data_IF_670633980466
#
_entry.id   IF_670633980466
#
_cell.length_a   1.000
_cell.length_b   1.000
_cell.length_c   1.000
_cell.angle_alpha   90.00
_cell.angle_beta   90.00
_cell.angle_gamma   90.00
#
_symmetry.space_group_name_H-M   'P 1'
#
loop_
_entity.id
_entity.type
_entity.pdbx_description
1 polymer ?
#
# COMPACT_ATOMS: atom_id res chain seq x y z
N UNK A 1 -37.04 18.35 22.95
CA UNK A 1 -36.10 18.02 23.06
C UNK A 1 -35.75 16.29 22.48
N UNK A 2 -35.28 16.74 21.66
CA UNK A 2 -34.68 15.43 20.33
C UNK A 2 -33.92 14.44 21.36
N UNK A 3 -34.43 13.13 21.46
CA UNK A 3 -33.48 12.22 22.19
C UNK A 3 -32.39 11.72 21.60
N UNK A 4 -30.95 11.94 22.05
CA UNK A 4 -29.92 12.20 21.56
C UNK A 4 -29.67 10.28 20.99
N UNK A 5 -29.50 10.45 19.46
CA UNK A 5 -29.27 9.63 19.32
C UNK A 5 -28.38 8.77 19.43
N UNK A 6 -28.41 7.88 20.45
CA UNK A 6 -27.58 7.03 21.41
C UNK A 6 -26.94 5.61 21.09
N UNK A 7 -25.48 5.78 19.89
CA UNK A 7 -24.96 4.60 19.74
C UNK A 7 -24.49 3.78 20.81
N UNK A 8 -24.90 2.51 20.39
CA UNK A 8 -24.82 1.32 21.42
C UNK A 8 -23.57 0.38 20.39
N UNK A 9 -23.16 0.13 21.50
CA UNK A 9 -21.78 -1.48 21.25
C UNK A 9 -22.07 -2.53 22.24
N UNK A 10 -22.40 -3.76 21.27
CA UNK A 10 -23.10 -4.75 21.83
C UNK A 10 -22.23 -6.46 21.22
N UNK A 11 -21.38 -7.00 21.72
CA UNK A 11 -21.00 -8.10 21.61
C UNK A 11 -22.31 -9.02 20.92
N UNK A 12 -21.71 -9.69 20.40
CA UNK A 12 -22.77 -10.67 19.22
C UNK A 12 -22.00 -12.31 20.43
N UNK A 13 -23.31 -13.16 20.59
CA UNK A 13 -23.25 -14.34 20.90
C UNK A 13 -23.37 -15.62 20.01
N UNK A 14 -23.47 -16.72 20.25
CA UNK A 14 -23.81 -18.08 19.22
C UNK A 14 -25.13 -18.47 19.88
N UNK A 15 -26.74 -17.14 20.52
CA UNK A 15 -27.69 -17.81 20.58
C UNK A 15 -28.56 -17.76 18.53
N UNK A 16 -30.12 -17.84 18.73
CA UNK A 16 -30.23 -18.33 17.77
C UNK A 16 -30.49 -16.40 17.18
N UNK A 17 -30.88 -15.64 17.88
CA UNK A 17 -31.00 -13.91 18.54
C UNK A 17 -29.57 -13.64 17.86
N UNK A 18 -28.60 -13.94 18.42
CA UNK A 18 -27.37 -13.15 17.76
C UNK A 18 -27.08 -13.49 16.51
N UNK A 19 -26.96 -15.10 16.14
CA UNK A 19 -27.11 -15.57 14.71
C UNK A 19 -27.61 -14.56 13.55
N UNK A 20 -29.07 -14.40 14.33
CA UNK A 20 -29.76 -13.73 13.01
C UNK A 20 -29.31 -12.62 12.62
N UNK A 21 -28.84 -12.01 13.75
CA UNK A 21 -28.59 -10.36 13.89
C UNK A 21 -27.01 -10.07 13.13
N UNK A 22 -26.32 -11.26 13.37
CA UNK A 22 -25.13 -11.72 12.42
C UNK A 22 -25.30 -11.43 11.00
N UNK A 23 -26.24 -12.32 10.91
CA UNK A 23 -26.55 -12.53 9.12
C UNK A 23 -27.14 -10.64 8.55
N UNK A 24 -27.66 -10.06 9.27
CA UNK A 24 -28.29 -8.97 9.09
C UNK A 24 -26.99 -7.79 9.07
N UNK A 25 -25.66 -7.56 9.78
CA UNK A 25 -24.81 -6.94 9.97
C UNK A 25 -23.57 -7.43 8.86
N UNK A 26 -23.95 -8.93 8.56
CA UNK A 26 -23.13 -9.34 7.40
C UNK A 26 -23.27 -8.45 5.93
N UNK A 27 -25.01 -8.63 6.06
CA UNK A 27 -25.40 -8.18 4.44
C UNK A 27 -25.65 -6.98 4.48
N UNK A 28 -25.90 -6.51 5.23
CA UNK A 28 -26.07 -4.94 5.39
C UNK A 28 -25.03 -3.84 5.28
N UNK A 29 -24.01 -4.37 6.28
CA UNK A 29 -22.89 -3.77 6.67
C UNK A 29 -21.58 -4.11 6.08
N UNK A 30 -21.14 -5.19 6.28
CA UNK A 30 -19.49 -5.64 6.46
C UNK A 30 -19.10 -6.36 4.74
N UNK A 31 -20.27 -6.63 3.88
CA UNK A 31 -20.04 -6.70 3.09
C UNK A 31 -20.15 -5.68 1.72
N UNK A 32 -20.33 -4.60 2.18
CA UNK A 32 -20.36 -3.24 1.27
C UNK A 32 -19.11 -2.61 1.93
N UNK A 33 -18.04 -2.81 3.08
CA UNK A 33 -17.41 -1.96 3.39
C UNK A 33 -16.06 -3.26 3.25
N UNK A 34 -16.15 -4.03 2.86
CA UNK A 34 -14.96 -5.34 2.41
C UNK A 34 -15.66 -5.59 1.46
N UNK A 35 -15.60 -5.01 0.04
CA UNK A 35 -15.77 -5.66 -0.88
C UNK A 35 -15.61 -6.74 -1.66
N UNK A 36 -13.95 -6.95 -1.35
CA UNK A 36 -12.67 -8.31 -1.84
C UNK A 36 -13.30 -9.04 -1.53
N UNK A 37 -13.76 -10.09 -1.63
CA UNK A 37 -13.50 -11.67 -1.53
C UNK A 37 -12.41 -12.09 -0.54
N UNK A 38 -11.57 -12.13 -0.84
CA UNK A 38 -10.11 -12.36 -0.70
C UNK A 38 -9.58 -11.90 0.54
N UNK A 39 -9.87 -10.71 1.35
CA UNK A 39 -9.92 -10.05 2.38
C UNK A 39 -10.82 -10.05 3.14
N UNK A 40 -12.10 -10.80 2.68
CA UNK A 40 -13.06 -11.05 3.38
C UNK A 40 -13.53 -12.47 4.14
N UNK A 41 -13.62 -12.49 5.26
CA UNK A 41 -13.97 -13.59 6.11
C UNK A 41 -15.60 -14.23 5.73
N UNK A 42 -15.86 -15.33 5.75
CA UNK A 42 -17.23 -15.80 5.47
C UNK A 42 -18.05 -15.63 6.49
N UNK A 43 -19.57 -15.64 6.24
CA UNK A 43 -20.50 -15.49 7.29
C UNK A 43 -20.82 -16.76 8.05
N UNK A 44 -20.52 -17.92 7.20
CA UNK A 44 -20.19 -19.39 7.56
C UNK A 44 -19.23 -19.68 8.65
N UNK A 45 -18.35 -18.86 8.45
CA UNK A 45 -17.01 -18.82 9.11
C UNK A 45 -17.31 -18.26 10.71
N UNK A 46 -17.95 -16.86 10.35
CA UNK A 46 -18.41 -16.51 12.10
C UNK A 46 -19.22 -16.64 12.64
N UNK A 47 -20.23 -17.16 11.82
CA UNK A 47 -21.09 -17.93 12.66
C UNK A 47 -20.26 -19.30 13.54
N UNK A 48 -19.55 -20.04 12.92
CA UNK A 48 -18.59 -21.28 13.44
C UNK A 48 -18.00 -20.90 14.25
N UNK A 49 -17.08 -19.55 14.08
CA UNK A 49 -16.66 -19.07 15.17
C UNK A 49 -17.22 -18.99 16.68
N UNK A 50 -18.02 -18.66 16.10
CA UNK A 50 -19.41 -18.04 17.73
C UNK A 50 -19.96 -19.23 18.61
N UNK A 51 -20.04 -20.37 17.80
CA UNK A 51 -20.44 -21.77 18.22
C UNK A 51 -19.14 -22.45 18.93
N UNK A 52 -18.03 -22.37 18.08
CA UNK A 52 -17.23 -23.22 18.90
C UNK A 52 -16.78 -22.48 19.97
N UNK A 53 -16.67 -21.13 20.03
CA UNK A 53 -16.41 -19.98 21.26
C UNK A 53 -17.59 -20.65 22.37
N UNK A 54 -18.69 -20.71 22.15
CA UNK A 54 -19.95 -20.80 23.14
C UNK A 54 -19.19 -22.59 23.81
N UNK A 55 -18.80 -22.90 22.70
CA UNK A 55 -18.27 -24.56 23.23
C UNK A 55 -17.47 -24.70 24.12
N UNK A 56 -16.30 -23.39 24.09
CA UNK A 56 -14.95 -23.80 24.97
C UNK A 56 -13.81 -23.86 23.75
N UNK A 57 -14.46 -24.29 22.85
CA UNK A 57 -13.05 -24.56 22.03
C UNK A 57 -12.00 -23.73 21.60
N UNK A 58 -11.71 -22.31 22.14
CA UNK A 58 -11.18 -21.31 22.49
C UNK A 58 -10.05 -21.98 23.40
N UNK A 59 -10.50 -22.34 24.67
CA UNK A 59 -9.11 -22.53 25.74
C UNK A 59 -9.04 -20.93 26.31
N UNK A 60 -7.93 -20.98 26.04
CA UNK A 60 -7.89 -19.36 26.31
C UNK A 60 -7.47 -18.26 26.18
N UNK A 61 -7.70 -17.99 24.62
CA UNK A 61 -7.96 -17.20 23.36
C UNK A 61 -9.27 -17.11 23.55
N UNK A 62 -9.99 -16.15 22.80
CA UNK A 62 -11.07 -16.01 22.76
C UNK A 62 -11.20 -15.03 21.12
N UNK A 63 -12.80 -15.17 20.67
CA UNK A 63 -13.34 -14.26 19.71
C UNK A 63 -14.47 -13.51 19.77
N UNK A 64 -14.53 -12.64 19.12
CA UNK A 64 -15.29 -11.72 19.96
C UNK A 64 -15.88 -10.66 18.14
N UNK A 65 -17.49 -10.64 18.31
CA UNK A 65 -18.09 -9.75 17.35
C UNK A 65 -18.60 -8.56 17.89
N UNK A 66 -18.36 -7.52 18.20
CA UNK A 66 -19.44 -6.24 18.40
C UNK A 66 -19.51 -5.48 17.32
N UNK A 67 -21.01 -5.13 17.36
CA UNK A 67 -21.39 -4.60 16.79
C UNK A 67 -21.87 -2.96 16.88
N UNK A 68 -21.66 -2.08 16.13
CA UNK A 68 -22.23 -0.43 16.83
C UNK A 68 -23.48 0.04 15.97
N UNK A 69 -24.47 0.06 17.08
CA UNK A 69 -26.17 0.26 16.54
C UNK A 69 -26.41 1.53 16.97
N UNK A 70 -27.24 1.97 16.11
CA UNK A 70 -27.83 3.48 15.86
C UNK A 70 -29.31 2.80 15.76
N UNK A 71 -30.37 3.36 16.50
CA UNK A 71 -31.89 3.02 16.68
C UNK A 71 -32.14 1.41 16.29
N UNK A 72 -31.16 0.72 17.13
CA UNK A 72 -31.27 -0.79 16.46
C UNK A 72 -30.60 -1.36 15.19
N UNK A 73 -30.26 -0.18 14.37
CA UNK A 73 -29.53 -0.67 12.85
C UNK A 73 -28.22 -0.85 13.52
N UNK A 74 -27.70 -1.71 12.64
CA UNK A 74 -25.93 -1.62 12.38
C UNK A 74 -25.40 -0.54 11.85
N UNK A 75 -24.57 -0.07 12.12
CA UNK A 75 -24.21 1.12 11.36
C UNK A 75 -22.47 0.88 11.49
N UNK A 76 -21.89 -0.41 11.55
CA UNK A 76 -20.42 -0.56 12.27
C UNK A 76 -20.12 -1.42 12.98
N UNK A 77 -19.38 -2.42 12.94
CA UNK A 77 -18.71 -3.16 14.02
C UNK A 77 -17.15 -3.80 14.15
N UNK A 78 -16.67 -4.28 14.94
CA UNK A 78 -15.47 -4.70 15.29
C UNK A 78 -15.73 -6.42 14.74
N UNK A 79 -14.29 -6.99 14.46
CA UNK A 79 -14.01 -8.79 14.72
C UNK A 79 -12.64 -8.46 15.19
N UNK A 80 -12.58 -9.15 15.94
CA UNK A 80 -11.64 -9.78 16.86
C UNK A 80 -10.95 -11.04 17.85
N UNK A 81 -9.74 -10.89 17.95
CA UNK A 81 -9.65 -12.19 18.86
C UNK A 81 -8.22 -11.71 19.89
N UNK A 82 -8.67 -12.59 21.06
CA UNK A 82 -7.74 -12.97 22.02
C UNK A 82 -6.35 -13.65 21.91
N UNK A 83 -5.36 -13.65 21.73
CA UNK A 83 -4.22 -14.58 21.99
C UNK A 83 -3.72 -15.00 22.91
N UNK A 84 -3.85 -16.19 23.72
CA UNK A 84 -3.07 -16.02 25.03
C UNK A 84 -2.02 -16.31 25.13
N UNK A 85 -1.47 -16.49 24.29
CA UNK A 85 0.18 -17.35 24.09
C UNK A 85 1.15 -15.83 24.31
N UNK A 86 1.05 -14.78 23.35
CA UNK A 86 1.67 -13.45 23.01
C UNK A 86 1.31 -12.80 23.82
N UNK A 87 0.00 -12.58 24.45
CA UNK A 87 -1.21 -12.05 25.30
C UNK A 87 -1.53 -10.87 24.33
N UNK A 88 -1.76 -11.00 23.14
CA UNK A 88 -2.17 -10.12 22.25
C UNK A 88 -3.72 -10.04 21.77
N UNK A 89 -4.09 -8.93 21.70
CA UNK A 89 -5.16 -8.33 20.99
C UNK A 89 -5.19 -8.22 19.23
N UNK A 90 -5.95 -9.14 18.60
CA UNK A 90 -6.30 -8.83 16.98
C UNK A 90 -7.47 -8.25 16.20
N UNK A 91 -7.18 -7.73 15.82
CA UNK A 91 -8.42 -6.69 15.16
C UNK A 91 -8.03 -7.13 13.86
N UNK A 92 -9.40 -7.88 13.78
CA UNK A 92 -9.19 -8.51 12.09
C UNK A 92 -10.16 -7.41 11.01
N UNK A 93 -11.09 -7.29 11.42
CA UNK A 93 -12.27 -5.82 11.21
C UNK A 93 -12.24 -4.70 12.26
N UNK A 94 -12.32 -3.71 11.74
CA UNK A 94 -12.81 -2.12 12.71
C UNK A 94 -13.57 -1.36 11.65
N UNK A 95 -14.87 -1.13 11.63
CA UNK A 95 -15.34 0.01 10.80
C UNK A 95 -16.32 0.46 11.39
N UNK A 96 -16.84 1.71 10.76
CA UNK A 96 -18.15 2.81 10.72
C UNK A 96 -18.39 2.71 9.24
N UNK A 97 -19.65 2.49 9.10
CA UNK A 97 -20.44 2.55 7.69
C UNK A 97 -20.08 4.34 7.21
N UNK A 98 -19.57 4.41 5.93
CA UNK A 98 -19.72 5.79 5.36
C UNK A 98 -20.65 6.76 5.88
N UNK A 99 -21.83 6.52 5.89
CA UNK A 99 -22.65 8.26 6.16
C UNK A 99 -22.82 7.80 8.11
N UNK A 100 -21.95 7.23 8.66
CA UNK A 100 -22.17 7.45 10.07
C UNK A 100 -20.28 8.12 10.31
N UNK A 101 -19.26 8.28 9.53
CA UNK A 101 -17.92 8.29 9.34
C UNK A 101 -17.99 9.70 10.27
N UNK A 102 -17.00 10.55 10.80
CA UNK A 102 -16.79 11.46 11.36
C UNK A 102 -16.80 12.37 12.64
N UNK A 103 -17.52 11.24 13.09
CA UNK A 103 -18.34 11.52 14.36
C UNK A 103 -17.88 11.39 15.56
N UNK A 104 -16.31 10.35 15.93
CA UNK A 104 -15.92 10.07 16.85
C UNK A 104 -16.08 8.56 17.30
N UNK A 105 -17.30 7.92 16.04
CA UNK A 105 -17.79 6.70 16.35
C UNK A 105 -16.70 5.84 16.36
N UNK A 106 -15.67 5.47 14.99
CA UNK A 106 -14.54 4.61 15.06
C UNK A 106 -13.75 4.48 16.24
N UNK A 107 -13.51 6.04 16.66
CA UNK A 107 -12.92 5.52 17.86
C UNK A 107 -13.18 4.77 19.22
N UNK A 108 -14.27 4.99 19.67
CA UNK A 108 -15.41 4.92 20.65
C UNK A 108 -15.49 3.29 20.18
N UNK A 109 -15.80 2.58 19.18
CA UNK A 109 -15.57 1.36 18.73
C UNK A 109 -14.34 0.95 19.12
N UNK A 110 -13.44 1.36 18.90
CA UNK A 110 -11.89 0.62 19.43
C UNK A 110 -11.36 1.00 20.36
N UNK A 111 -12.12 1.73 21.68
CA UNK A 111 -12.06 2.05 23.01
C UNK A 111 -12.79 0.73 23.58
N UNK A 112 -13.85 0.51 22.91
CA UNK A 112 -14.73 -0.71 23.23
C UNK A 112 -14.18 -2.27 23.22
N UNK A 113 -13.19 -2.03 21.94
CA UNK A 113 -13.08 -3.28 21.44
C UNK A 113 -11.73 -3.71 22.15
N UNK A 114 -10.87 -2.22 22.67
CA UNK A 114 -9.83 -2.96 23.43
C UNK A 114 -10.20 -3.41 24.98
N UNK A 115 -11.36 -2.35 25.52
CA UNK A 115 -12.03 -2.81 26.51
C UNK A 115 -12.48 -4.18 26.98
N UNK A 116 -12.90 -5.08 25.70
CA UNK A 116 -13.17 -6.38 25.65
C UNK A 116 -11.46 -7.25 25.74
N UNK A 117 -10.94 -6.79 24.89
CA UNK A 117 -9.45 -7.73 24.82
C UNK A 117 -8.22 -7.02 26.22
N UNK A 118 -8.67 -6.20 26.50
CA UNK A 118 -8.07 -6.48 27.79
C UNK A 118 -8.75 -6.83 29.06
N UNK A 119 -9.98 -7.04 28.94
CA UNK A 119 -10.74 -8.22 29.98
C UNK A 119 -10.44 -9.53 29.66
N UNK A 120 -10.18 -10.01 28.79
CA UNK A 120 -9.84 -11.18 28.64
C UNK A 120 -8.43 -11.50 28.62
N UNK A 121 -7.27 -10.60 28.62
CA UNK A 121 -5.89 -10.67 29.01
C UNK A 121 -5.79 -10.98 30.44
N UNK A 122 -6.85 -10.34 31.20
CA UNK A 122 -6.67 -10.10 32.63
C UNK A 122 -7.08 -11.56 33.04
N UNK A 123 -8.42 -12.11 32.58
CA UNK A 123 -9.15 -13.31 32.83
C UNK A 123 -7.91 -14.58 32.20
N UNK A 124 -7.38 -14.49 31.46
CA UNK A 124 -6.44 -15.65 30.73
C UNK A 124 -4.95 -15.61 31.70
N UNK A 125 -4.28 -14.68 31.72
CA UNK A 125 -2.79 -14.20 31.79
C UNK A 125 -2.83 -13.56 33.25
N UNK A 126 -3.97 -12.74 33.97
CA UNK A 126 -3.75 -11.68 35.24
C UNK A 126 -2.86 -10.94 34.59
N UNK A 127 -2.20 -10.63 33.80
CA UNK A 127 -1.66 -9.44 33.60
C UNK A 127 -2.50 -8.84 31.93
N UNK A 128 -2.20 -7.26 32.50
CA UNK A 128 -2.76 -6.32 31.27
C UNK A 128 -1.85 -6.68 30.10
N UNK A 129 -2.72 -6.26 28.94
CA UNK A 129 -2.82 -6.99 27.64
C UNK A 129 -1.13 -6.43 27.01
N UNK A 130 -0.76 -6.91 26.30
CA UNK A 130 0.80 -6.51 25.73
C UNK A 130 0.33 -5.86 24.84
N UNK A 131 -0.36 -5.85 23.98
CA UNK A 131 0.08 -4.88 22.43
C UNK A 131 -1.62 -5.28 21.83
N UNK A 132 -2.04 -4.35 21.23
CA UNK A 132 -3.76 -4.56 19.93
C UNK A 132 -2.96 -4.29 18.85
N UNK A 133 -2.86 -5.80 17.83
CA UNK A 133 -2.38 -5.60 16.60
C UNK A 133 -3.44 -5.21 15.39
N UNK A 134 -3.24 -5.31 14.52
CA UNK A 134 -4.28 -5.03 13.19
C UNK A 134 -3.58 -5.12 11.91
N UNK A 135 -4.26 -5.69 11.12
CA UNK A 135 -3.62 -5.31 9.51
C UNK A 135 -4.44 -4.27 9.06
N UNK A 136 -3.63 -3.48 7.87
CA UNK A 136 -4.08 -2.52 7.30
C UNK A 136 -3.72 -2.30 5.79
N UNK A 137 -4.48 -1.99 4.82
CA UNK A 137 -3.72 -1.33 3.57
C UNK A 137 -2.96 -1.11 3.15
N UNK A 138 -1.20 -1.02 3.21
CA UNK A 138 -0.60 -0.62 2.74
C UNK A 138 -0.69 0.40 2.08
N UNK A 139 -0.45 1.50 1.93
CA UNK A 139 -0.64 3.20 0.81
C UNK A 139 0.42 3.23 -0.37
N UNK A 140 1.76 2.13 0.27
CA UNK A 140 2.74 1.94 -0.47
C UNK A 140 2.49 0.71 -1.73
N UNK A 141 1.79 -0.46 -1.36
CA UNK A 141 1.35 -1.72 -1.42
C UNK A 141 -0.30 -1.27 -2.30
N UNK A 142 -0.47 -0.65 -3.18
CA UNK A 142 -2.21 -0.72 -4.19
C UNK A 142 -2.29 -2.25 -4.55
N UNK A 143 -3.88 -2.29 -3.90
CA UNK A 143 -4.17 -4.07 -4.47
C UNK A 143 -4.72 -3.57 -5.56
N UNK A 144 -5.53 -4.39 -6.02
CA UNK A 144 -5.93 -4.48 -7.65
C UNK A 144 -7.47 -3.62 -7.07
N UNK A 145 -8.22 -3.90 -6.56
CA UNK A 145 -9.13 -3.65 -5.95
C UNK A 145 -9.00 -2.17 -5.02
N UNK A 146 -10.21 -1.59 -5.59
CA UNK A 146 -10.39 -0.34 -5.00
C UNK A 146 -11.05 0.05 -3.46
N UNK A 147 -9.88 0.62 -2.71
CA UNK A 147 -10.28 0.80 -1.17
C UNK A 147 -11.46 1.45 -0.83
N UNK A 148 -12.25 1.53 0.01
CA UNK A 148 -13.74 2.21 0.64
C UNK A 148 -12.73 3.22 1.08
N UNK A 149 -11.80 3.52 1.58
CA UNK A 149 -11.55 4.61 2.50
C UNK A 149 -9.84 5.22 1.97
N UNK A 150 -9.22 6.42 1.39
CA UNK A 150 -8.16 6.53 1.14
C UNK A 150 -7.36 5.79 2.08
N UNK A 151 -6.08 5.15 1.83
CA UNK A 151 -5.53 4.50 2.63
C UNK A 151 -4.39 5.75 2.96
N UNK A 152 -4.27 7.01 3.14
CA UNK A 152 -3.41 7.68 3.59
C UNK A 152 -3.90 8.58 4.76
N UNK A 153 -5.44 8.44 4.29
CA UNK A 153 -6.42 8.69 5.39
C UNK A 153 -6.69 7.90 6.51
N UNK A 154 -6.48 6.34 6.21
CA UNK A 154 -6.43 5.63 7.27
C UNK A 154 -5.22 5.74 7.83
N UNK A 155 -4.38 5.07 7.21
CA UNK A 155 -2.82 5.82 8.06
C UNK A 155 -2.50 6.87 8.87
N UNK A 156 -3.71 8.14 8.52
CA UNK A 156 -3.63 9.26 9.45
C UNK A 156 -4.51 8.84 10.58
N UNK A 157 -5.36 8.33 10.25
CA UNK A 157 -6.53 7.96 11.12
C UNK A 157 -5.98 6.89 12.79
N UNK A 158 -5.54 5.89 12.57
CA UNK A 158 -4.60 4.54 12.97
C UNK A 158 -3.84 5.64 14.05
N UNK A 159 -2.67 6.08 13.35
CA UNK A 159 -1.82 6.63 13.44
C UNK A 159 -2.32 7.91 14.78
N UNK A 160 -3.14 8.63 14.87
CA UNK A 160 -3.76 9.48 15.61
C UNK A 160 -4.74 8.56 16.77
N UNK A 161 -4.81 7.07 16.86
CA UNK A 161 -4.90 6.17 17.63
C UNK A 161 -4.05 5.52 18.75
N UNK A 162 -2.59 5.78 17.46
CA UNK A 162 -1.33 5.22 18.67
C UNK A 162 -1.05 4.18 18.26
N UNK A 163 -1.48 3.76 17.13
CA UNK A 163 -0.91 2.84 16.60
C UNK A 163 0.69 3.04 15.44
N UNK A 164 1.44 2.15 15.56
CA UNK A 164 2.39 2.20 14.46
C UNK A 164 2.88 0.63 13.23
N UNK A 165 3.58 1.25 12.62
CA UNK A 165 3.69 0.40 11.93
C UNK A 165 4.57 -1.16 12.43
N UNK A 166 4.61 -1.97 12.34
CA UNK A 166 5.75 -2.87 12.67
C UNK A 166 6.77 -3.03 11.11
N UNK A 167 7.89 -2.59 11.56
CA UNK A 167 9.05 -2.94 10.77
C UNK A 167 9.51 -3.89 9.90
N UNK A 168 8.64 -4.49 9.11
CA UNK A 168 8.95 -5.75 8.91
C UNK A 168 7.33 -6.12 7.17
N UNK A 169 8.03 -6.94 6.92
CA UNK A 169 7.43 -7.22 5.43
C UNK A 169 6.72 -7.99 5.70
N UNK A 170 4.89 -7.61 6.48
CA UNK A 170 4.28 -8.58 6.32
C UNK A 170 3.21 -8.92 5.40
N UNK A 171 3.46 -10.53 5.01
CA UNK A 171 2.08 -10.65 4.24
C UNK A 171 0.96 -11.61 4.60
N UNK A 172 -0.31 -11.71 4.37
CA UNK A 172 -1.05 -12.37 4.94
C UNK A 172 -1.21 -13.43 3.83
N UNK A 173 -1.25 -14.80 4.63
CA UNK A 173 -1.41 -16.11 3.74
C UNK A 173 -2.45 -16.26 3.03
N UNK A 174 -2.81 -16.97 2.33
CA UNK A 174 -3.91 -17.53 1.97
C UNK A 174 -5.22 -18.33 2.73
N UNK A 175 -6.25 -17.00 3.33
CA UNK A 175 -7.40 -17.89 4.00
C UNK A 175 -7.99 -19.33 3.62
N UNK A 176 -8.21 -19.25 2.24
CA UNK A 176 -8.56 -20.36 1.96
C UNK A 176 -8.27 -21.10 0.21
N UNK A 177 -8.15 -22.66 0.18
CA UNK A 177 -8.16 -23.27 -1.21
C UNK A 177 -8.37 -22.34 -2.63
N UNK A 178 -7.84 -21.59 -3.10
CA UNK A 178 -8.23 -20.95 -4.66
C UNK A 178 -8.14 -19.83 -4.19
N UNK A 179 -7.90 -18.89 -2.98
CA UNK A 179 -7.16 -17.58 -2.84
C UNK A 179 -5.59 -17.28 -2.53
N UNK A 180 -5.51 -16.17 -3.13
CA UNK A 180 -4.16 -16.05 -2.99
C UNK A 180 -3.62 -15.41 -2.23
N UNK A 181 -2.17 -15.35 -1.51
CA UNK A 181 -1.91 -14.30 -0.10
C UNK A 181 -2.17 -13.25 -0.53
N UNK A 182 -1.93 -12.27 0.69
CA UNK A 182 -2.28 -10.45 0.01
C UNK A 182 -1.27 -9.73 0.63
N UNK A 183 -0.28 -9.27 -0.54
CA UNK A 183 0.77 -8.45 0.06
C UNK A 183 0.55 -7.06 0.27
N UNK A 184 -0.44 -6.64 -0.09
CA UNK A 184 -0.94 -5.19 0.08
C UNK A 184 -0.66 -4.97 1.40
N UNK A 185 -0.75 -5.39 2.61
CA UNK A 185 -1.26 -5.58 3.83
C UNK A 185 0.14 -5.06 4.46
N UNK A 186 -0.20 -4.07 5.62
CA UNK A 186 0.56 -3.54 6.52
C UNK A 186 0.07 -4.15 8.26
N UNK A 187 0.89 -4.89 9.03
CA UNK A 187 0.58 -5.22 10.35
C UNK A 187 1.17 -3.91 11.14
N UNK A 188 0.31 -3.17 11.80
CA UNK A 188 0.24 -2.66 12.80
C UNK A 188 -0.24 -2.94 14.34
N UNK A 189 0.40 -2.32 14.99
CA UNK A 189 0.79 -2.19 16.82
C UNK A 189 0.04 -1.19 17.35
N UNK A 190 -0.08 -1.13 18.72
CA UNK A 190 -0.42 -0.58 19.93
C UNK A 190 -0.03 -1.03 20.95
N UNK A 191 1.13 -0.84 21.37
CA UNK A 191 2.08 -1.55 22.39
C UNK A 191 1.38 -0.99 23.83
N UNK A 192 0.31 -2.21 25.00
CA UNK A 192 0.61 -1.35 25.87
C UNK A 192 0.99 -0.18 27.14
N UNK A 193 2.05 -0.32 26.96
CA UNK A 193 3.11 -0.08 28.00
C UNK A 193 3.42 1.36 26.59
N UNK A 194 2.90 1.83 25.45
CA UNK A 194 3.25 2.73 24.87
C UNK A 194 5.00 2.66 24.26
N UNK A 195 5.48 1.87 24.07
CA UNK A 195 6.95 1.20 23.52
C UNK A 195 6.68 1.60 21.96
N UNK A 196 8.23 2.11 21.40
CA UNK A 196 8.08 2.29 20.31
C UNK A 196 8.74 1.28 19.49
N UNK A 197 8.94 -0.02 19.94
CA UNK A 197 9.74 -1.46 19.37
C UNK A 197 8.93 -2.21 20.44
N UNK A 198 8.77 -3.64 19.74
CA UNK A 198 8.82 -4.69 20.66
C UNK A 198 9.70 -5.86 19.86
N UNK A 199 9.59 -7.21 21.03
CA UNK A 199 10.14 -8.18 20.50
C UNK A 199 10.02 -8.56 19.00
N UNK A 200 11.23 -9.07 18.81
CA UNK A 200 10.82 -10.06 17.29
C UNK A 200 10.10 -11.25 17.55
N UNK A 201 10.52 -12.01 18.59
CA UNK A 201 9.72 -13.72 18.56
C UNK A 201 8.60 -13.26 19.12
N UNK A 202 7.86 -11.80 19.79
CA UNK A 202 6.94 -11.60 19.98
C UNK A 202 6.00 -11.52 18.72
N UNK A 203 6.56 -10.90 17.96
CA UNK A 203 5.91 -10.47 16.84
C UNK A 203 6.11 -11.54 15.78
N UNK A 204 6.90 -12.61 16.12
CA UNK A 204 6.73 -13.91 15.29
C UNK A 204 5.51 -14.86 16.20
N UNK A 205 5.40 -14.92 17.37
CA UNK A 205 4.67 -15.65 18.09
C UNK A 205 2.72 -15.35 17.71
N UNK A 206 2.91 -13.42 17.57
CA UNK A 206 1.65 -12.88 17.49
C UNK A 206 1.27 -13.93 15.80
N UNK A 207 1.82 -13.79 15.15
CA UNK A 207 1.99 -14.14 13.62
C UNK A 207 1.27 -15.72 13.68
N UNK A 208 2.16 -16.42 14.38
CA UNK A 208 2.15 -17.79 14.53
C UNK A 208 0.23 -18.22 14.66
N UNK A 209 0.38 -17.18 16.17
CA UNK A 209 -1.24 -18.01 16.64
C UNK A 209 -2.44 -17.45 16.06
N UNK A 210 -2.17 -15.87 15.14
CA UNK A 210 -3.24 -15.35 14.44
C UNK A 210 -3.12 -16.15 13.20
N UNK A 211 -2.20 -16.78 12.55
CA UNK A 211 -2.39 -18.06 11.34
C UNK A 211 -3.23 -19.28 12.05
N UNK A 212 -2.83 -19.57 13.05
CA UNK A 212 -3.51 -20.95 13.42
C UNK A 212 -4.81 -20.73 13.66
N UNK A 213 -5.31 -19.52 14.97
CA UNK A 213 -6.90 -19.42 15.47
C UNK A 213 -7.46 -18.92 14.27
N UNK A 214 -7.31 -17.60 14.09
CA UNK A 214 -8.33 -16.92 12.76
C UNK A 214 -7.87 -17.33 11.57
N UNK A 215 -6.79 -17.89 10.83
CA UNK A 215 -6.72 -18.22 9.98
C UNK A 215 -6.71 -19.35 9.40
N UNK A 216 -6.50 -20.32 10.67
CA UNK A 216 -6.98 -21.74 10.66
C UNK A 216 -6.09 -22.57 9.85
N UNK A 217 -4.72 -22.00 9.80
CA UNK A 217 -3.63 -22.67 9.45
C UNK A 217 -2.76 -23.46 10.34
N UNK A 218 -3.25 -24.66 10.54
CA UNK A 218 -2.66 -25.29 11.98
C UNK A 218 -1.19 -25.50 12.24
N UNK A 219 -0.30 -25.69 11.34
CA UNK A 219 1.10 -25.80 11.30
C UNK A 219 1.74 -24.44 10.47
N UNK A 220 1.51 -23.32 11.15
CA UNK A 220 2.49 -22.12 10.43
C UNK A 220 3.70 -21.99 10.01
N UNK A 221 4.42 -23.09 10.83
CA UNK A 221 6.08 -23.44 9.99
C UNK A 221 6.94 -23.91 8.85
N UNK A 222 4.89 -24.75 8.53
CA UNK A 222 5.52 -24.97 6.92
C UNK A 222 4.64 -24.59 6.14
N UNK A 223 3.98 -23.46 6.48
CA UNK A 223 3.74 -22.38 5.63
C UNK A 223 4.84 -21.18 5.29
N UNK A 224 4.84 -20.86 3.50
CA UNK A 224 5.79 -20.42 3.14
C UNK A 224 5.63 -18.81 3.56
N UNK A 225 5.17 -17.95 3.53
CA UNK A 225 4.51 -16.86 4.04
C UNK A 225 5.27 -16.93 5.53
N UNK A 226 4.57 -17.59 6.09
CA UNK A 226 5.43 -17.46 7.45
C UNK A 226 7.22 -17.64 8.11
N UNK A 227 7.39 -18.34 6.85
CA UNK A 227 8.87 -18.88 7.02
C UNK A 227 9.42 -17.76 6.46
N UNK A 228 9.15 -16.98 5.37
CA UNK A 228 9.48 -15.56 4.51
C UNK A 228 9.78 -14.60 5.91
N UNK A 229 8.60 -14.59 6.84
CA UNK A 229 8.39 -13.68 7.78
C UNK A 229 9.32 -14.02 8.87
N UNK A 230 9.20 -15.22 9.17
CA UNK A 230 10.35 -15.53 10.23
C UNK A 230 11.84 -15.86 10.03
N UNK A 231 12.18 -15.73 8.75
CA UNK A 231 13.64 -15.10 8.13
C UNK A 231 13.58 -13.82 8.64
N UNK A 232 13.07 -13.21 8.00
CA UNK A 232 13.59 -11.60 8.73
C UNK A 232 13.56 -11.63 9.55
N UNK A 233 12.29 -11.48 10.62
CA UNK A 233 12.28 -11.44 12.02
C UNK A 233 13.91 -11.96 12.72
N UNK A 234 14.14 -12.83 12.17
CA UNK A 234 15.22 -13.51 12.98
C UNK A 234 16.84 -13.00 13.31
N UNK A 235 16.73 -12.06 11.91
CA UNK A 235 17.85 -10.85 11.94
C UNK A 235 17.46 -9.98 13.12
N UNK A 236 16.67 -9.57 13.94
CA UNK A 236 15.75 -8.59 14.76
C UNK A 236 16.61 -9.09 16.41
N UNK A 237 16.79 -8.47 16.72
CA UNK A 237 16.20 -8.94 18.21
C UNK A 237 14.81 -7.93 18.58
N UNK A 238 14.74 -6.38 18.08
CA UNK A 238 13.38 -5.84 18.57
C UNK A 238 12.92 -5.25 17.09
N UNK A 239 12.18 -5.11 16.86
CA UNK A 239 11.02 -4.72 15.69
C UNK A 239 10.16 -3.14 16.05
N UNK A 240 11.15 -2.37 14.97
CA UNK A 240 10.20 -0.53 15.34
C UNK A 240 9.01 -0.68 15.33
N UNK A 241 8.13 0.22 16.02
CA UNK A 241 6.90 0.60 15.21
C UNK A 241 7.30 1.84 14.52
N UNK A 242 7.13 1.98 13.57
CA UNK A 242 7.18 3.34 12.38
C UNK A 242 5.74 3.98 12.87
N UNK A 243 6.11 5.07 13.13
CA UNK A 243 4.67 5.68 13.37
C UNK A 243 4.63 6.08 12.51
N UNK A 244 2.94 6.05 12.06
CA UNK A 244 1.79 5.88 10.74
C UNK A 244 2.25 7.39 9.71
N UNK A 245 2.43 8.50 10.61
CA UNK A 245 2.59 10.24 10.38
C UNK A 245 3.94 10.30 9.26
N UNK A 246 5.37 9.38 10.05
CA UNK A 246 6.39 9.30 9.41
C UNK A 246 6.31 8.32 8.29
N UNK A 247 6.03 7.22 8.41
CA UNK A 247 5.90 6.18 7.28
C UNK A 247 5.35 6.78 6.16
N UNK A 248 4.15 7.41 6.50
CA UNK A 248 3.31 8.12 4.59
C UNK A 248 3.53 9.51 4.66
N UNK A 249 4.55 10.49 5.33
CA UNK A 249 4.99 11.54 5.54
C UNK A 249 3.62 11.95 5.22
N UNK A 250 3.56 13.10 3.91
CA UNK A 250 2.44 14.20 4.24
C UNK A 250 1.75 13.24 2.76
N UNK A 251 0.84 13.49 3.15
CA UNK A 251 -0.67 13.27 2.28
C UNK A 251 -1.00 13.96 1.24
N UNK A 252 -0.28 13.56 -0.18
CA UNK A 252 -0.39 14.62 -1.82
C UNK A 252 -1.62 14.70 -1.71
N UNK A 253 -2.65 14.47 -1.49
CA UNK A 253 -4.25 14.27 -1.96
C UNK A 253 -4.29 15.74 -0.88
N UNK A 254 -4.02 16.03 0.47
CA UNK A 254 -4.28 17.50 1.19
C UNK A 254 -3.85 18.02 0.81
N UNK A 255 -2.51 18.38 0.02
CA UNK A 255 -1.50 18.95 -0.70
C UNK A 255 -1.77 19.78 -1.54
N UNK A 256 -1.22 18.67 -2.51
CA UNK A 256 -1.93 18.73 -4.17
C UNK A 256 -2.89 18.46 -4.61
N UNK A 257 -3.74 19.39 -5.75
CA UNK A 257 -4.80 19.05 -6.69
C UNK A 257 -3.67 18.40 -7.62
N UNK A 258 -4.29 16.73 -8.11
CA UNK A 258 -3.61 16.42 -9.38
C UNK A 258 -4.52 16.46 -10.45
N UNK A 259 -4.43 17.09 -11.44
CA UNK A 259 -4.97 17.14 -12.90
C UNK A 259 -4.23 16.35 -14.04
N UNK A 260 -5.09 15.81 -14.46
CA UNK A 260 -4.79 15.33 -15.83
C UNK A 260 -4.53 16.49 -16.97
N UNK A 261 -3.63 15.96 -17.79
CA UNK A 261 -3.52 17.00 -18.84
C UNK A 261 -2.99 16.40 -20.01
N UNK A 262 -4.14 17.03 -20.96
CA UNK A 262 -4.27 15.95 -22.18
C UNK A 262 -3.76 16.65 -23.39
N UNK A 263 -3.62 16.05 -25.03
CA UNK A 263 -3.03 16.48 -25.62
C UNK A 263 -3.38 17.93 -26.62
N UNK A 264 -4.73 18.45 -26.15
CA UNK A 264 -5.20 19.86 -26.06
C UNK A 264 -5.56 20.57 -25.02
N UNK A 265 -4.80 20.11 -24.25
CA UNK A 265 -5.06 20.76 -22.81
C UNK A 265 -3.98 22.98 -23.42
N UNK A 266 -5.03 23.59 -23.08
CA UNK A 266 -4.32 24.80 -22.83
C UNK A 266 -2.91 25.03 -21.81
N UNK A 267 -3.52 24.25 -21.02
CA UNK A 267 -2.06 23.76 -19.58
C UNK A 267 -0.77 22.97 -20.06
N UNK A 268 -1.23 22.55 -21.32
CA UNK A 268 0.31 21.67 -21.55
C UNK A 268 1.19 22.65 -21.89
N UNK A 269 1.33 23.71 -22.29
CA UNK A 269 2.21 24.64 -22.86
C UNK A 269 2.88 24.74 -21.11
N UNK A 270 2.10 25.30 -19.98
CA UNK A 270 2.24 25.75 -18.80
C UNK A 270 2.85 25.00 -18.19
N UNK A 271 2.69 23.43 -18.55
CA UNK A 271 3.98 22.34 -18.00
C UNK A 271 4.68 22.12 -18.66
N UNK A 272 5.01 22.30 -19.55
CA UNK A 272 6.16 21.89 -20.84
C UNK A 272 7.31 23.43 -19.91
N UNK A 273 6.71 24.73 -20.24
CA UNK A 273 7.52 25.31 -19.16
C UNK A 273 7.99 25.22 -17.95
N UNK A 274 7.52 24.89 -16.87
CA UNK A 274 7.77 24.42 -16.06
C UNK A 274 8.74 22.91 -15.53
N UNK A 275 8.55 22.20 -16.86
CA UNK A 275 9.46 21.04 -16.96
C UNK A 275 11.56 21.54 -17.29
N UNK A 276 10.82 22.77 -18.29
CA UNK A 276 11.99 23.43 -18.86
C UNK A 276 12.65 24.10 -17.97
N UNK A 277 12.29 24.69 -16.92
CA UNK A 277 12.70 25.78 -15.92
C UNK A 277 13.42 24.73 -14.59
N UNK A 278 12.95 23.83 -14.90
CA UNK A 278 13.59 22.61 -13.68
C UNK A 278 14.81 21.79 -13.69
N UNK A 279 14.89 21.64 -15.41
CA UNK A 279 16.24 20.22 -15.87
C UNK A 279 16.96 21.21 -16.37
N UNK A 280 18.17 21.08 -15.59
CA UNK A 280 19.04 22.08 -16.38
C UNK A 280 19.78 21.80 -17.75
N UNK A 281 19.10 20.47 -18.02
CA UNK A 281 19.79 19.99 -19.12
C UNK A 281 18.59 19.83 -20.18
N UNK A 282 18.47 20.38 -21.43
CA UNK A 282 17.50 20.60 -22.66
C UNK A 282 17.48 19.39 -23.52
N UNK A 283 18.45 18.72 -23.69
CA UNK A 283 19.16 17.60 -24.24
C UNK A 283 17.74 16.24 -23.68
N UNK A 284 17.61 16.59 -22.61
CA UNK A 284 16.84 15.79 -21.33
C UNK A 284 15.39 15.73 -21.57
N UNK A 285 14.89 16.75 -22.00
CA UNK A 285 13.41 16.99 -22.28
C UNK A 285 13.07 16.51 -23.63
N UNK A 286 12.01 15.67 -23.50
CA UNK A 286 11.28 15.50 -24.44
C UNK A 286 10.22 16.70 -25.17
N UNK A 287 10.52 16.83 -26.52
CA UNK A 287 9.88 17.84 -27.42
C UNK A 287 8.48 17.74 -27.31
N UNK A 288 7.81 19.17 -27.27
CA UNK A 288 6.48 19.28 -27.16
C UNK A 288 5.73 18.34 -28.11
N UNK A 289 6.02 18.24 -28.79
CA UNK A 289 5.18 17.03 -30.24
C UNK A 289 5.53 15.44 -29.52
N UNK A 290 6.26 15.17 -28.73
CA UNK A 290 6.97 14.11 -28.43
C UNK A 290 5.88 13.99 -27.59
N UNK A 291 5.85 15.05 -26.56
CA UNK A 291 4.40 14.69 -25.67
C UNK A 291 2.90 14.80 -26.15
N UNK A 292 2.39 15.59 -26.98
CA UNK A 292 1.08 15.58 -27.48
C UNK A 292 1.03 14.16 -28.48
N UNK A 293 2.16 14.14 -29.27
CA UNK A 293 1.86 12.00 -29.68
C UNK A 293 1.57 11.37 -28.47
N UNK A 294 2.43 11.18 -27.17
CA UNK A 294 2.57 10.28 -26.33
C UNK A 294 0.92 10.44 -25.94
N UNK A 295 0.38 11.65 -25.35
CA UNK A 295 -0.62 11.85 -24.88
C UNK A 295 -2.00 11.34 -26.00
N UNK A 296 -1.97 11.51 -27.30
CA UNK A 296 -2.89 11.37 -28.38
C UNK A 296 -2.70 9.76 -28.53
N UNK A 297 -1.91 8.93 -28.36
CA UNK A 297 -1.97 7.79 -28.38
C UNK A 297 -2.68 6.78 -27.36
N UNK A 298 -4.05 5.97 -27.58
CA UNK A 298 -4.23 5.26 -27.16
C UNK A 298 -4.28 4.54 -25.77
N UNK A 299 -4.62 4.46 -25.25
CA UNK A 299 -4.38 3.58 -23.54
C UNK A 299 -4.77 2.01 -24.33
N UNK A 300 -4.15 1.42 -23.74
CA UNK A 300 -4.28 0.24 -24.08
C UNK A 300 -4.33 -1.02 -22.91
N UNK A 301 -4.61 -2.02 -22.86
CA UNK A 301 -3.72 -2.97 -21.15
C UNK A 301 -2.09 -3.35 -21.37
N UNK A 302 -1.66 -3.14 -22.37
CA UNK A 302 -0.15 -2.93 -22.34
C UNK A 302 0.39 -2.08 -22.15
N UNK A 303 -0.06 -0.51 -22.99
CA UNK A 303 0.80 0.89 -22.77
C UNK A 303 -0.14 2.03 -22.51
N UNK A 304 0.17 2.51 -21.51
CA UNK A 304 -0.67 3.73 -21.42
C UNK A 304 0.50 5.05 -21.17
N UNK A 305 0.28 6.03 -21.46
CA UNK A 305 0.75 7.53 -21.07
C UNK A 305 0.27 8.81 -20.04
N UNK A 306 0.91 8.70 -19.13
CA UNK A 306 -0.25 10.12 -18.63
C UNK A 306 1.17 11.27 -18.11
N UNK A 307 0.30 12.14 -18.25
CA UNK A 307 0.65 13.36 -17.49
C UNK A 307 0.35 14.33 -16.76
N UNK A 308 0.67 14.69 -15.66
CA UNK A 308 -0.05 14.95 -14.68
C UNK A 308 0.52 16.84 -14.04
N UNK A 309 -0.12 17.31 -14.04
CA UNK A 309 -0.04 18.84 -13.16
C UNK A 309 -0.34 18.64 -11.84
N UNK A 310 0.84 19.46 -10.90
CA UNK A 310 0.66 19.28 -9.59
C UNK A 310 0.12 20.50 -9.14
N UNK A 311 -1.05 21.43 -8.40
CA UNK A 311 -1.31 22.49 -8.11
C UNK A 311 -1.76 22.59 -6.62
N UNK A 312 -1.04 23.36 -5.77
CA UNK A 312 -1.53 23.36 -4.28
C UNK A 312 -2.91 24.49 -4.31
N UNK A 313 -3.75 23.92 -3.98
CA UNK A 313 -5.31 24.39 -3.41
C UNK A 313 -5.93 25.25 -4.78
N UNK A 314 -6.75 25.71 -4.76
CA UNK A 314 -7.58 26.56 -5.90
C UNK A 314 -6.33 27.20 -7.05
N UNK A 315 -5.20 27.36 -6.63
CA UNK A 315 -4.41 27.98 -7.41
C UNK A 315 -4.35 27.39 -8.96
N UNK A 316 -4.55 28.13 -9.80
CA UNK A 316 -4.56 28.03 -11.39
C UNK A 316 -3.24 27.44 -12.24
N UNK A 317 -2.13 27.78 -11.25
CA UNK A 317 -0.76 27.82 -11.83
C UNK A 317 -0.44 26.08 -11.10
N UNK A 318 0.47 25.41 -12.39
CA UNK A 318 1.17 23.81 -11.74
C UNK A 318 2.62 24.57 -10.81
N UNK A 319 2.60 24.30 -9.62
CA UNK A 319 3.76 23.74 -8.76
C UNK A 319 4.74 22.66 -8.89
N UNK A 320 4.11 21.86 -10.00
CA UNK A 320 4.95 20.71 -9.87
C UNK A 320 4.46 19.49 -11.73
N UNK A 321 4.62 18.84 -11.52
CA UNK A 321 5.15 17.49 -12.74
C UNK A 321 4.90 16.34 -12.18
N UNK A 322 4.45 15.55 -12.89
CA UNK A 322 4.17 13.94 -13.32
C UNK A 322 4.52 13.18 -14.45
N UNK A 323 4.83 12.57 -14.80
CA UNK A 323 4.89 11.74 -16.81
C UNK A 323 5.84 10.72 -16.18
N UNK A 324 4.97 9.63 -16.62
CA UNK A 324 5.02 7.97 -16.84
C UNK A 324 3.85 7.20 -17.68
N UNK A 325 4.55 6.33 -18.13
CA UNK A 325 4.05 5.20 -19.16
C UNK A 325 3.47 3.73 -17.99
N UNK A 326 2.10 3.58 -17.86
CA UNK A 326 2.28 2.32 -17.47
C UNK A 326 2.84 1.18 -18.91
N UNK A 327 3.79 0.49 -18.93
CA UNK A 327 3.85 -0.46 -19.81
C UNK A 327 3.99 -2.18 -19.50
N UNK A 328 4.55 -2.97 -20.43
CA UNK A 328 5.04 -4.26 -20.02
C UNK A 328 6.30 -4.70 -20.80
N UNK A 329 7.31 -5.26 -19.84
CA UNK A 329 7.00 -5.98 -18.30
C UNK A 329 6.89 -5.02 -17.33
N UNK A 330 7.31 -4.09 -17.35
CA UNK A 330 7.47 -2.74 -16.08
C UNK A 330 6.95 -1.56 -16.78
N UNK A 331 6.83 -1.04 -15.86
CA UNK A 331 6.29 1.18 -15.66
C UNK A 331 7.73 1.40 -16.07
N UNK A 332 7.79 2.71 -16.61
CA UNK A 332 8.38 4.01 -16.75
C UNK A 332 8.39 4.79 -16.59
N UNK A 333 8.70 5.59 -15.53
CA UNK A 333 8.68 7.17 -14.95
C UNK A 333 9.34 8.38 -16.21
N UNK A 334 8.80 8.74 -16.73
CA UNK A 334 9.16 10.02 -17.61
C UNK A 334 10.07 11.48 -16.65
N UNK A 335 9.20 12.05 -16.20
CA UNK A 335 9.46 12.80 -14.88
C UNK A 335 8.84 13.29 -13.86
N UNK A 336 9.55 13.72 -12.89
CA UNK A 336 8.91 13.77 -11.62
C UNK A 336 9.66 15.54 -10.99
N UNK A 337 8.49 16.76 -11.11
CA UNK A 337 9.10 17.64 -10.68
C UNK A 337 8.08 18.25 -10.06
N UNK A 338 9.14 18.86 -8.73
CA UNK A 338 8.55 18.91 -7.33
C UNK A 338 8.97 20.89 -7.56
N UNK A 339 7.86 21.60 -7.60
CA UNK A 339 8.77 23.39 -7.57
C UNK A 339 9.47 23.59 -6.40
N UNK A 340 9.96 24.61 -5.69
CA UNK A 340 10.63 25.03 -4.47
C UNK A 340 9.81 24.94 -3.38
N UNK A 341 8.81 25.54 -3.73
CA UNK A 341 7.49 25.97 -2.60
C UNK A 341 6.81 24.07 -1.89
N UNK A 342 7.20 23.50 -3.21
CA UNK A 342 6.77 21.77 -2.64
C UNK A 342 7.73 20.57 -2.25
N UNK A 343 9.28 21.32 -2.45
CA UNK A 343 10.70 20.67 -2.17
C UNK A 343 10.41 20.36 -0.75
N UNK A 344 11.16 19.10 0.40
CA UNK A 344 11.22 19.28 0.83
C UNK A 344 9.59 18.69 2.36
N UNK A 345 9.07 18.59 1.06
CA UNK A 345 7.35 18.48 2.28
C UNK A 345 6.89 17.10 2.28
N UNK A 346 7.75 16.05 1.80
CA UNK A 346 7.95 14.79 2.55
C UNK A 346 6.59 14.32 1.60
N UNK A 347 6.31 14.90 0.15
CA UNK A 347 5.24 14.28 -1.30
C UNK A 347 5.87 13.48 -2.12
N UNK A 348 7.30 13.97 -1.63
CA UNK A 348 7.41 12.31 -3.14
C UNK A 348 6.98 10.62 -2.86
N UNK A 349 7.17 11.03 -1.73
CA UNK A 349 6.79 9.31 -1.33
C UNK A 349 5.25 9.29 -1.67
N UNK A 350 3.98 9.60 -1.66
CA UNK A 350 2.92 9.53 -1.40
C UNK A 350 2.80 10.02 -3.08
N UNK A 351 3.43 10.65 -3.88
CA UNK A 351 3.46 10.97 -5.04
C UNK A 351 3.32 9.77 -5.88
N UNK A 352 4.31 8.84 -5.81
CA UNK A 352 5.05 7.96 -6.00
C UNK A 352 3.95 6.69 -6.23
N UNK A 353 3.45 6.35 -4.81
CA UNK A 353 2.36 5.89 -4.55
C UNK A 353 1.26 5.83 -5.44
N UNK A 354 0.54 7.27 -5.35
CA UNK A 354 -0.53 7.41 -6.42
C UNK A 354 -0.01 7.15 -8.13
N UNK A 355 0.96 7.34 -8.53
CA UNK A 355 1.77 7.03 -9.58
C UNK A 355 1.79 5.55 -10.01
N UNK A 356 1.94 4.40 -9.18
CA UNK A 356 2.02 2.99 -8.79
C UNK A 356 0.64 2.71 -9.00
N UNK A 357 -0.29 2.85 -8.07
CA UNK A 357 -2.05 2.85 -8.40
C UNK A 357 -2.29 3.00 -9.56
N UNK A 358 -1.84 4.19 -10.01
CA UNK A 358 -2.79 4.54 -11.52
C UNK A 358 -2.41 3.62 -12.83
N UNK A 359 -0.47 3.16 -12.09
CA UNK A 359 -0.27 2.06 -13.55
C UNK A 359 -0.67 0.67 -13.57
N UNK A 360 -0.83 0.60 -12.06
CA UNK A 360 -1.90 -0.95 -12.09
C UNK A 360 -3.37 -0.76 -12.75
N UNK A 361 -3.31 0.40 -12.69
CA UNK A 361 -4.95 0.48 -13.16
C UNK A 361 -5.02 0.36 -14.46
N UNK A 362 -3.97 1.12 -15.06
CA UNK A 362 -3.80 1.30 -16.70
C UNK A 362 -3.93 -0.09 -17.56
N UNK A 363 -2.09 -0.87 -16.72
CA UNK A 363 -1.90 -2.26 -17.48
C UNK A 363 -1.77 -3.12 -16.12
N UNK A 364 -2.59 -4.02 -16.02
CA UNK A 364 -2.96 -4.87 -14.88
C UNK A 364 -1.80 -6.04 -14.48
N UNK A 365 -1.52 -6.41 -13.70
CA UNK A 365 -0.44 -7.29 -13.44
C UNK A 365 0.86 -6.31 -14.24
N UNK A 366 1.76 -5.52 -14.07
CA UNK A 366 2.42 -4.61 -14.18
C UNK A 366 2.75 -4.31 -12.12
N UNK A 367 4.25 -4.69 -11.48
CA UNK A 367 4.75 -4.68 -10.24
C UNK A 367 5.27 -4.23 -10.09
N UNK A 368 6.17 -3.34 -10.77
CA UNK A 368 7.08 -2.55 -10.46
C UNK A 368 7.53 -1.44 -11.84
N UNK A 369 8.56 -0.42 -11.73
CA UNK A 369 8.88 0.21 -12.65
C UNK A 369 9.89 0.78 -12.49
N UNK A 370 10.73 1.33 -13.65
CA UNK A 370 11.95 1.97 -14.02
C UNK A 370 11.64 3.65 -14.29
N UNK A 371 13.24 3.81 -13.55
CA UNK A 371 13.09 5.70 -14.08
C UNK A 371 14.31 5.78 -14.31
N UNK A 372 15.03 6.51 -14.81
CA UNK A 372 16.13 7.12 -15.61
C UNK A 372 16.63 8.15 -14.75
N UNK A 373 17.46 8.59 -14.46
CA UNK A 373 18.64 10.21 -14.07
C UNK A 373 19.67 10.27 -13.73
N UNK A 374 20.49 11.22 -13.68
CA UNK A 374 21.93 11.98 -13.51
C UNK A 374 22.13 11.45 -12.31
N UNK A 375 23.67 11.94 -11.82
CA UNK A 375 24.25 11.95 -10.61
C UNK A 375 23.38 12.43 -9.60
N UNK A 376 22.75 13.61 -10.27
CA UNK A 376 21.90 14.67 -9.26
C UNK A 376 21.01 14.53 -8.43
N UNK A 377 20.24 13.73 -9.17
CA UNK A 377 19.13 13.52 -8.92
C UNK A 377 18.81 11.92 -8.42
N UNK A 378 19.80 11.12 -8.51
CA UNK A 378 19.75 9.65 -7.76
C UNK A 378 19.35 9.53 -6.38
N UNK A 379 20.12 10.18 -5.10
CA UNK A 379 19.87 9.96 -4.13
C UNK A 379 18.21 10.03 -3.17
N UNK A 380 17.49 11.30 -4.10
CA UNK A 380 15.87 11.08 -3.25
C UNK A 380 15.25 9.93 -3.98
N UNK A 381 15.80 9.17 -5.12
CA UNK A 381 15.17 8.28 -5.58
C UNK A 381 15.23 6.97 -4.45
N UNK A 382 16.34 6.31 -4.41
CA UNK A 382 17.30 5.79 -3.70
C UNK A 382 16.31 5.53 -2.29
N UNK A 383 16.24 7.28 -1.82
CA UNK A 383 15.26 7.10 -0.37
C UNK A 383 14.09 6.81 -0.27
N UNK A 384 13.26 6.44 -1.34
CA UNK A 384 12.23 6.15 -1.44
C UNK A 384 11.88 4.80 -2.13
N UNK A 385 13.02 3.84 -2.36
CA UNK A 385 12.68 2.79 -2.54
C UNK A 385 13.19 2.25 -3.80
N UNK A 386 13.78 3.04 -4.52
CA UNK A 386 14.45 2.59 -6.03
C UNK A 386 15.90 2.17 -5.56
N UNK A 387 15.99 1.06 -6.71
CA UNK A 387 17.52 0.65 -6.55
C UNK A 387 18.23 0.66 -7.86
N UNK A 388 19.69 0.71 -7.85
CA UNK A 388 20.45 0.85 -9.27
C UNK A 388 20.47 -0.45 -9.75
N UNK A 389 20.19 -0.29 -11.19
CA UNK A 389 20.76 -1.41 -12.20
C UNK A 389 21.72 -1.59 -11.99
N UNK A 390 23.04 -2.41 -11.92
CA UNK A 390 24.13 -2.15 -12.43
C UNK A 390 24.43 -2.60 -13.70
N UNK A 391 24.52 -1.48 -14.67
CA UNK A 391 24.60 -1.71 -16.31
C UNK A 391 25.15 -0.55 -17.06
N UNK A 392 25.73 -0.48 -18.40
CA UNK A 392 26.05 0.43 -18.54
C UNK A 392 24.52 1.27 -19.45
N UNK A 393 24.05 1.72 -18.87
CA UNK A 393 23.13 2.50 -19.80
C UNK A 393 22.89 3.87 -20.60
N UNK A 394 22.70 3.68 -21.54
CA UNK A 394 23.06 4.94 -22.45
C UNK A 394 21.92 4.95 -23.16
N UNK A 395 20.42 5.72 -23.01
CA UNK A 395 19.19 5.80 -23.85
C UNK A 395 19.75 7.07 -24.81
N UNK A 396 18.85 7.07 -26.43
CA UNK A 396 18.81 7.75 -27.03
C UNK A 396 18.87 9.77 -26.00
N UNK A 397 19.26 10.38 -26.95
CA UNK A 397 19.21 11.70 -26.51
C UNK A 397 17.37 12.33 -27.38
N UNK A 398 16.89 12.64 -26.37
CA UNK A 398 15.68 13.02 -26.48
C UNK A 398 15.75 14.73 -27.73
N UNK A 399 16.09 15.23 -27.69
CA UNK A 399 16.53 16.36 -28.79
C UNK A 399 17.32 16.28 -29.91
N UNK A 400 18.59 15.77 -29.70
CA UNK A 400 19.47 15.45 -30.51
C UNK A 400 19.80 14.37 -30.65
N UNK A 401 19.74 13.28 -31.27
CA UNK A 401 19.90 12.28 -31.87
C UNK A 401 21.29 11.91 -32.07
N UNK A 402 22.38 13.14 -32.65
CA UNK A 402 23.44 13.13 -33.42
C UNK A 402 24.47 13.28 -32.15
N UNK A 403 23.96 13.77 -30.86
CA UNK A 403 24.63 13.82 -29.51
C UNK A 403 24.88 12.24 -29.07
N UNK A 404 26.19 12.05 -28.79
CA UNK A 404 26.99 11.34 -27.78
C UNK A 404 26.04 11.19 -26.97
N UNK A 405 25.45 9.67 -26.63
CA UNK A 405 24.25 8.78 -25.70
C UNK A 405 25.16 9.20 -24.71
N UNK A 406 24.59 9.58 -23.45
CA UNK A 406 24.88 10.59 -21.99
C UNK A 406 24.55 9.26 -21.00
N UNK A 407 25.45 8.87 -20.04
CA UNK A 407 25.38 7.44 -19.10
C UNK A 407 24.19 7.91 -18.29
N UNK A 408 23.70 7.31 -18.11
CA UNK A 408 22.53 7.42 -16.73
C UNK A 408 21.93 6.49 -15.85
N UNK A 409 22.06 6.65 -14.93
CA UNK A 409 21.74 5.18 -14.23
C UNK A 409 20.31 5.11 -14.47
N UNK A 410 20.02 3.48 -14.32
CA UNK A 410 18.82 3.24 -14.46
C UNK A 410 18.38 2.44 -12.82
N UNK A 411 17.19 2.91 -12.58
CA UNK A 411 16.86 2.71 -11.49
C UNK A 411 15.49 1.92 -11.40
N UNK A 412 15.38 0.98 -10.70
CA UNK A 412 14.10 0.24 -10.47
C UNK A 412 13.27 0.04 -9.11
N UNK A 413 12.02 0.18 -9.05
CA UNK A 413 11.35 0.07 -7.66
C UNK A 413 10.09 -1.36 -8.30
N UNK A 414 9.81 -2.29 -7.03
CA UNK A 414 8.85 -2.70 -6.91
C UNK A 414 7.70 -2.08 -6.36
N UNK A 415 6.31 -2.30 -7.04
CA UNK A 415 5.37 -1.77 -6.31
C UNK A 415 5.35 -1.86 -4.93
N UNK A 416 5.36 -0.55 -4.47
CA UNK A 416 5.04 -0.56 -2.67
C UNK A 416 6.22 -0.82 -1.67
N UNK A 417 6.23 -1.20 -0.95
CA UNK A 417 7.28 -0.73 0.43
C UNK A 417 8.63 -1.92 0.28
N UNK A 418 9.52 -1.70 -0.03
CA UNK A 418 10.80 -2.46 -0.68
C UNK A 418 11.72 -2.61 0.70
N UNK A 419 12.14 -3.38 1.56
CA UNK A 419 12.87 -4.08 2.41
C UNK A 419 13.95 -4.65 2.09
N UNK A 420 14.00 -5.08 0.75
CA UNK A 420 15.42 -5.44 0.43
C UNK A 420 15.68 -5.23 -1.24
N UNK A 421 17.21 -5.02 -1.95
CA UNK A 421 17.01 -4.77 -2.71
C UNK A 421 16.58 -6.27 -3.81
N UNK A 422 15.84 -5.67 -5.14
CA UNK A 422 14.78 -7.22 -5.64
C UNK A 422 16.09 -7.54 -6.72
N UNK A 423 16.13 -9.16 -6.57
CA UNK A 423 16.93 -9.74 -7.03
C UNK A 423 15.93 -9.72 -8.55
N UNK A 424 16.31 -9.05 -9.91
CA UNK A 424 15.79 -8.95 -11.10
C UNK A 424 16.54 -9.91 -12.21
N UNK A 425 15.43 -10.46 -12.90
CA UNK A 425 16.33 -11.39 -13.80
C UNK A 425 16.43 -10.85 -15.28
N UNK A 426 17.45 -11.55 -15.63
CA UNK A 426 18.37 -10.46 -16.84
C UNK A 426 17.13 -10.81 -17.90
N UNK A 427 16.54 -11.25 -18.22
CA UNK A 427 15.14 -11.47 -19.27
C UNK A 427 14.21 -10.36 -18.85
N UNK A 428 14.24 -10.51 -17.76
CA UNK A 428 13.17 -9.07 -17.24
C UNK A 428 13.89 -7.28 -17.61
N UNK A 429 14.88 -7.48 -17.31
CA UNK A 429 15.44 -5.82 -17.43
C UNK A 429 15.67 -6.08 -18.50
N UNK A 430 16.08 -6.84 -19.54
CA UNK A 430 16.04 -6.61 -21.36
C UNK A 430 15.14 -6.25 -21.80
N UNK A 431 13.96 -7.24 -21.33
CA UNK A 431 12.32 -6.68 -22.07
C UNK A 431 11.63 -5.39 -21.61
N UNK A 432 12.27 -4.76 -20.34
CA UNK A 432 12.18 -3.44 -20.19
C UNK A 432 12.44 -2.82 -20.44
N UNK A 433 14.47 -2.71 -21.04
CA UNK A 433 14.85 -1.99 -21.72
C UNK A 433 13.97 -1.46 -23.06
N UNK A 434 13.75 -2.98 -24.09
CA UNK A 434 13.13 -2.64 -24.67
C UNK A 434 11.86 -2.28 -25.06
N UNK A 435 11.19 -2.39 -24.28
CA UNK A 435 9.94 -1.79 -23.89
C UNK A 435 10.10 -0.18 -24.28
N UNK A 436 11.06 0.36 -23.41
CA UNK A 436 11.45 1.66 -23.02
C UNK A 436 11.73 2.30 -24.36
N UNK A 437 12.72 1.35 -24.67
CA UNK A 437 13.45 2.13 -25.90
C UNK A 437 12.67 2.16 -27.61
N UNK A 438 11.54 1.25 -27.62
CA UNK A 438 10.70 1.79 -28.30
C UNK A 438 9.38 2.25 -28.27
N UNK A 439 8.86 2.52 -26.64
CA UNK A 439 7.38 3.17 -26.51
C UNK A 439 8.10 4.56 -26.13
N UNK A 440 9.32 4.60 -25.49
CA UNK A 440 9.66 5.90 -24.87
C UNK A 440 10.02 6.76 -26.21
N UNK A 441 11.75 6.13 -26.58
CA UNK A 441 12.14 6.62 -27.42
C UNK A 441 11.90 6.89 -28.96
N UNK A 442 10.71 5.95 -29.01
CA UNK A 442 10.55 5.44 -30.48
C UNK A 442 11.21 4.72 -31.65
N UNK A 443 12.13 3.98 -30.77
CA UNK A 443 13.42 2.93 -32.09
C UNK A 443 12.90 2.17 -32.22
N UNK A 444 12.89 2.20 -33.40
CA UNK A 444 12.22 0.88 -34.63
C UNK A 444 12.57 -0.44 -34.41
N UNK A 445 14.03 -0.69 -34.09
CA UNK A 445 14.64 -1.69 -33.95
C UNK A 445 15.49 -1.82 -32.46
N UNK A 446 14.96 -2.05 -31.55
CA UNK A 446 15.36 -1.85 -29.87
C UNK A 446 16.56 -2.56 -29.41
N UNK A 447 16.65 -3.99 -30.39
CA UNK A 447 17.48 -5.14 -29.66
C UNK A 447 18.72 -5.08 -30.39
N UNK A 448 18.74 -4.03 -31.47
CA UNK A 448 19.92 -3.77 -32.38
C UNK A 448 20.58 -2.30 -31.89
N UNK A 449 19.78 -1.35 -30.97
CA UNK A 449 19.85 -0.23 -30.83
C UNK A 449 21.52 -0.24 -29.58
N UNK A 450 22.88 0.17 -29.58
CA UNK A 450 23.65 0.62 -28.92
C UNK A 450 23.43 0.51 -27.68
N UNK A 451 22.03 1.29 -26.78
CA UNK A 451 21.95 1.01 -25.74
C UNK A 451 21.56 -0.56 -25.01
N UNK A 452 20.81 -1.46 -25.54
CA UNK A 452 20.10 -2.32 -25.42
C UNK A 452 21.41 -3.38 -25.58
N UNK A 453 22.44 -3.22 -26.68
CA UNK A 453 24.00 -3.98 -26.94
C UNK A 453 24.41 -3.68 -25.47
N UNK A 454 24.91 -2.80 -25.14
CA UNK A 454 25.78 -2.22 -24.12
C UNK A 454 25.01 -2.88 -22.61
N UNK A 455 23.76 -2.60 -22.44
CA UNK A 455 22.95 -3.58 -21.21
C UNK A 455 23.20 -4.86 -21.19
N UNK A 456 22.80 -5.48 -22.23
CA UNK A 456 23.33 -7.01 -22.05
C UNK A 456 24.50 -6.94 -22.20
N UNK A 457 25.29 -7.01 -22.64
CA UNK A 457 26.46 -7.16 -22.49
C UNK A 457 27.14 -7.04 -21.13
N UNK A 458 26.86 -6.04 -20.08
CA UNK A 458 26.69 -5.80 -18.74
C UNK A 458 26.26 -6.40 -17.95
N UNK A 459 25.33 -7.44 -18.11
CA UNK A 459 24.48 -8.34 -17.64
C UNK A 459 24.92 -9.48 -17.79
N UNK A 460 25.59 -9.78 -19.28
CA UNK A 460 26.62 -11.18 -19.07
C UNK A 460 27.58 -11.42 -17.93
N UNK A 461 28.16 -9.81 -17.80
CA UNK A 461 29.70 -10.20 -16.78
C UNK A 461 29.34 -9.95 -15.65
N UNK A 462 28.13 -10.19 -15.08
CA UNK A 462 27.49 -9.63 -13.62
C UNK A 462 26.63 -11.00 -13.64
#
# INVERSE_FOLDING_TARGET
MSASEQVRFREIDASPGGLAELSRFYRRAYVREFPDPDERESLANMKRYLRLKAQGWYGRNNYHIVLAELDGEPIGGSVLDYLAEPNAGVIEFLFIGAAHRLKGLGRSLLDETARILERDARAAAAKPLAAIVAEMNDPFRPGETPDNLDPFERCAMWGRWGFGKLGFPYVQPALSRGQKPVEGLALIARPGDGSDAVDAPWVLSVVGEYMRWAMRIDEPSRNRQYQEMERFLGEYVRVPLIALQSYVGRDPGKFLEVREVGAADGSLQRVLQLLEDSIRQPARIASASDFRRALSAPRTRRCSYRLWSLHRGDAGTAEGLASFFALRPAGFGGYVVLGGSLKGKGLLRGLLARIEEAMIRDVPGVNGWFIECGDEAIVPFLHVGFHEVALDYRPPALTDRKKAAERLHLLYKPFGTVYAPPALERKFVLGAIEAILKRVYGVSSPRKHACYLRARASLEQS
#
